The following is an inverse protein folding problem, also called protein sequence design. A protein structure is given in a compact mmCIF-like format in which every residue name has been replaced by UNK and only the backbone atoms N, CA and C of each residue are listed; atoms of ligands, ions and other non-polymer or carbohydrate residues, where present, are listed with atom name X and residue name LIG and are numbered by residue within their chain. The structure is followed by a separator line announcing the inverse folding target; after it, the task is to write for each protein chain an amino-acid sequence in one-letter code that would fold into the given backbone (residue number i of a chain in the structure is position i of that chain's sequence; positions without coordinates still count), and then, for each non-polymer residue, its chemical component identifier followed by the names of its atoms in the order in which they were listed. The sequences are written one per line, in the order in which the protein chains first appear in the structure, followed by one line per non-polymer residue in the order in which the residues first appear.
data_IF_018752734150
#
_entry.id   IF_018752734150
#
_cell.length_a   1.000
_cell.length_b   1.000
_cell.length_c   1.000
_cell.angle_alpha   90.00
_cell.angle_beta   90.00
_cell.angle_gamma   90.00
#
_symmetry.space_group_name_H-M   'P 1'
#
loop_
_entity.id
_entity.type
_entity.pdbx_description
1 polymer ?
#
# COMPACT_ATOMS: atom_id res chain seq x y z
N UNK A 1 19.34 2.93 -3.85
CA UNK A 1 17.93 3.05 -2.39
C UNK A 1 17.68 1.26 -2.11
N UNK A 2 18.25 0.73 -0.89
CA UNK A 2 17.70 0.08 -0.23
C UNK A 2 16.41 -0.74 -0.32
N UNK A 3 16.68 -1.93 -0.70
CA UNK A 3 15.22 -2.95 -1.36
C UNK A 3 14.42 -3.22 -0.44
N UNK A 4 14.78 -3.06 0.78
CA UNK A 4 13.84 -3.14 2.17
C UNK A 4 13.86 -1.43 2.58
N UNK A 5 12.80 -0.87 2.40
CA UNK A 5 12.02 0.63 3.12
C UNK A 5 11.37 1.20 3.79
N UNK A 6 11.13 1.86 4.69
CA UNK A 6 9.81 2.80 5.18
C UNK A 6 9.98 3.91 4.32
N UNK A 7 8.47 4.36 4.21
CA UNK A 7 8.18 5.33 3.37
C UNK A 7 8.87 6.85 4.28
N UNK A 8 8.30 6.91 5.46
CA UNK A 8 8.92 7.63 6.42
C UNK A 8 10.19 7.70 6.08
N UNK A 9 10.99 7.09 6.12
CA UNK A 9 12.88 6.88 5.76
C UNK A 9 13.14 7.98 3.96
N UNK A 10 12.44 7.68 3.23
CA UNK A 10 11.87 8.57 2.12
C UNK A 10 11.07 10.01 2.42
N UNK A 11 10.55 9.83 3.15
CA UNK A 11 9.36 11.48 3.37
C UNK A 11 9.00 11.26 5.21
N UNK A 12 9.98 11.86 5.57
CA UNK A 12 9.61 12.23 7.66
C UNK A 12 8.83 13.21 7.33
N UNK A 13 8.10 13.00 8.46
CA UNK A 13 6.97 14.15 8.99
C UNK A 13 7.57 15.21 9.72
N UNK A 14 7.24 16.79 8.81
CA UNK A 14 8.29 17.84 9.23
C UNK A 14 6.63 18.49 9.74
N UNK A 15 6.96 18.82 10.98
CA UNK A 15 5.66 19.64 11.28
C UNK A 15 5.43 21.35 10.18
N UNK A 16 4.68 21.56 10.74
CA UNK A 16 3.85 22.65 9.30
C UNK A 16 4.41 22.50 7.79
N UNK A 17 4.24 21.11 7.73
CA UNK A 17 4.77 21.02 6.19
C UNK A 17 4.34 19.47 5.31
N UNK A 18 3.71 19.98 4.48
CA UNK A 18 3.23 19.38 3.23
C UNK A 18 4.27 18.83 2.17
N UNK A 19 4.45 17.60 2.56
CA UNK A 19 5.66 17.11 0.95
C UNK A 19 5.36 16.09 0.30
N UNK A 20 5.37 15.72 -1.13
CA UNK A 20 4.86 14.31 -1.83
C UNK A 20 6.25 14.02 -2.52
N UNK A 21 5.79 12.16 -2.54
CA UNK A 21 7.05 11.91 -3.40
C UNK A 21 6.56 11.10 -4.50
N UNK A 22 6.64 11.08 -6.01
CA UNK A 22 6.05 10.21 -7.04
C UNK A 22 7.28 8.84 -6.60
N UNK A 23 6.47 7.68 -6.60
CA UNK A 23 7.23 5.97 -6.39
C UNK A 23 8.43 5.90 -7.99
N UNK A 24 8.27 6.77 -8.52
CA UNK A 24 9.45 6.13 -9.82
C UNK A 24 8.91 4.59 -10.30
N UNK A 25 7.78 3.99 -9.42
CA UNK A 25 7.22 2.43 -10.20
C UNK A 25 6.74 2.04 -11.23
N UNK A 26 6.31 3.23 -12.02
CA UNK A 26 5.62 3.40 -12.85
C UNK A 26 5.40 5.21 -13.43
N UNK A 27 5.57 4.80 -14.88
CA UNK A 27 5.08 6.29 -15.53
C UNK A 27 3.64 5.92 -15.93
N UNK A 28 2.87 5.37 -15.92
CA UNK A 28 1.20 5.10 -16.46
C UNK A 28 0.54 5.74 -15.01
N UNK A 29 0.80 4.63 -14.01
CA UNK A 29 0.04 4.16 -13.20
C UNK A 29 0.85 5.76 -11.82
N UNK A 30 -0.01 6.33 -11.99
CA UNK A 30 0.98 7.35 -10.45
C UNK A 30 0.61 6.71 -9.89
N UNK A 31 1.67 7.16 -8.34
CA UNK A 31 1.93 6.24 -6.91
C UNK A 31 2.75 7.34 -6.57
N UNK A 32 2.10 7.69 -5.58
CA UNK A 32 2.91 9.09 -4.96
C UNK A 32 2.77 9.13 -3.37
N UNK A 33 3.96 9.15 -2.34
CA UNK A 33 3.58 8.82 -0.96
C UNK A 33 3.51 10.15 -0.36
N UNK A 34 2.94 10.49 0.09
CA UNK A 34 2.32 12.37 0.60
C UNK A 34 2.73 11.88 2.73
N UNK A 35 3.35 12.98 3.22
CA UNK A 35 3.84 13.26 4.38
C UNK A 35 3.31 14.53 4.62
N UNK A 36 2.29 14.26 5.82
CA UNK A 36 1.85 16.07 6.00
C UNK A 36 2.66 15.88 8.24
N UNK A 37 2.80 16.94 8.08
CA UNK A 37 3.25 17.76 9.22
C UNK A 37 1.96 17.64 10.03
N UNK A 38 2.20 18.41 11.10
CA UNK A 38 0.97 17.96 12.30
C UNK A 38 -0.09 19.62 11.88
N UNK A 39 -1.19 19.56 12.01
CA UNK A 39 -2.22 20.12 12.23
C UNK A 39 -1.99 21.43 10.49
N UNK A 40 -1.39 20.08 9.32
CA UNK A 40 -1.29 20.64 7.33
C UNK A 40 -2.17 20.16 7.46
N UNK A 41 -3.33 20.36 6.00
CA UNK A 41 -4.23 20.08 5.33
C UNK A 41 -3.87 20.13 3.71
N UNK A 42 -5.03 19.32 3.29
CA UNK A 42 -4.55 19.32 1.51
C UNK A 42 -6.63 19.34 1.07
N UNK A 43 -6.60 20.71 0.80
CA UNK A 43 -7.84 21.44 0.48
C UNK A 43 -8.99 19.85 -0.43
N UNK A 44 -9.87 20.24 -0.07
CA UNK A 44 -10.66 19.14 -0.94
C UNK A 44 -10.60 19.58 -2.65
N UNK A 45 -10.27 17.75 -3.75
CA UNK A 45 -10.25 17.98 -5.13
C UNK A 45 -10.92 16.81 -5.38
N UNK A 46 -11.22 17.01 -6.70
CA UNK A 46 -11.85 15.79 -7.56
C UNK A 46 -11.29 14.64 -8.37
N UNK A 47 -10.44 13.95 -8.38
CA UNK A 47 -10.03 13.98 -9.87
C UNK A 47 -11.03 12.24 -10.90
N UNK A 48 -10.58 12.75 -12.19
CA UNK A 48 -10.91 12.33 -12.91
C UNK A 48 -11.14 10.53 -12.84
N UNK A 49 -10.40 9.64 -11.90
CA UNK A 49 -10.21 8.81 -11.69
C UNK A 49 -10.22 8.22 -10.65
N UNK A 50 -10.56 7.07 -10.09
CA UNK A 50 -10.92 6.27 -8.92
C UNK A 50 -9.13 6.33 -7.97
N UNK A 51 -9.22 6.45 -6.65
CA UNK A 51 -7.96 6.82 -5.80
C UNK A 51 -7.84 5.84 -5.07
N UNK A 52 -6.79 4.84 -4.46
CA UNK A 52 -6.85 4.50 -3.46
C UNK A 52 -5.90 5.01 -2.73
N UNK A 53 -6.20 5.06 -1.22
CA UNK A 53 -5.07 5.94 -0.12
C UNK A 53 -4.86 4.48 0.52
N UNK A 54 -3.18 4.40 1.32
CA UNK A 54 -3.19 3.59 2.22
C UNK A 54 -1.90 4.25 2.87
N UNK A 55 -2.94 4.03 4.34
CA UNK A 55 -2.05 4.54 5.33
C UNK A 55 -1.14 3.53 5.81
N UNK A 56 0.34 4.50 6.21
CA UNK A 56 1.66 4.03 6.57
C UNK A 56 2.35 4.44 7.55
N UNK A 57 1.66 5.72 8.13
CA UNK A 57 2.04 6.09 9.74
C UNK A 57 1.21 7.19 9.76
N UNK A 58 0.89 7.38 11.54
CA UNK A 58 -0.04 8.26 11.92
C UNK A 58 -1.07 7.90 11.64
N UNK A 59 -2.18 9.18 11.78
CA UNK A 59 -3.66 9.09 11.28
C UNK A 59 -4.21 10.24 10.36
N UNK A 60 -4.93 10.26 9.45
CA UNK A 60 -5.54 11.41 9.05
C UNK A 60 -6.80 11.16 8.62
N UNK A 61 -7.70 12.19 8.48
CA UNK A 61 -9.08 12.45 8.00
C UNK A 61 -9.15 13.06 6.60
N UNK A 62 -9.51 11.77 6.13
CA UNK A 62 -10.15 12.53 4.81
C UNK A 62 -11.25 12.69 4.65
N UNK A 63 -11.75 13.85 4.08
CA UNK A 63 -12.50 14.27 4.00
C UNK A 63 -13.63 14.35 2.34
N UNK A 64 -14.20 13.47 2.78
CA UNK A 64 -15.43 13.12 1.37
C UNK A 64 -16.90 13.50 0.90
N UNK A 65 -16.79 14.20 -0.34
CA UNK A 65 -18.24 14.41 -0.55
C UNK A 65 -18.10 16.09 -0.10
N UNK A 66 -19.28 16.73 -1.22
CA UNK A 66 -19.80 17.69 -0.47
C UNK A 66 -19.82 18.26 0.94
N UNK A 67 -20.08 17.18 1.52
CA UNK A 67 -20.41 17.56 3.10
C UNK A 67 -19.33 17.16 3.98
N UNK A 68 -18.04 17.19 3.29
CA UNK A 68 -17.31 16.67 3.67
C UNK A 68 -17.34 15.45 5.10
N UNK A 69 -17.47 14.49 5.13
CA UNK A 69 -17.99 13.29 5.68
C UNK A 69 -16.31 12.64 6.13
N UNK A 70 -16.30 12.65 6.99
CA UNK A 70 -15.20 12.45 7.72
C UNK A 70 -14.83 10.81 7.91
N UNK A 71 -13.65 10.70 7.13
CA UNK A 71 -13.15 9.12 7.39
C UNK A 71 -11.85 8.89 7.85
N UNK A 72 -11.78 8.75 9.27
CA UNK A 72 -10.15 8.65 9.75
C UNK A 72 -9.41 7.19 9.01
N UNK A 73 -7.94 7.21 8.46
CA UNK A 73 -7.10 6.28 8.19
C UNK A 73 -6.14 6.28 9.20
N UNK A 74 -5.78 5.16 9.09
CA UNK A 74 -4.46 4.84 10.20
C UNK A 74 -3.50 3.55 9.20
N UNK A 75 -2.62 3.28 10.07
CA UNK A 75 -1.92 2.68 9.50
C UNK A 75 -2.10 1.03 9.35
N UNK A 76 -2.12 0.70 7.63
CA UNK A 76 -2.48 -0.43 7.42
C UNK A 76 -3.93 -0.47 7.04
N UNK A 77 -4.51 1.11 7.21
CA UNK A 77 -6.02 0.93 6.52
C UNK A 77 -6.12 1.68 5.10
N UNK A 78 -6.95 1.13 4.25
CA UNK A 78 -7.21 1.25 2.48
C UNK A 78 -8.70 1.95 2.76
N UNK A 79 -8.47 3.40 1.98
CA UNK A 79 -9.73 4.07 1.66
C UNK A 79 -9.47 3.99 -0.09
N UNK A 80 -10.94 3.90 -0.54
CA UNK A 80 -11.04 4.07 -2.10
C UNK A 80 -11.98 5.13 -2.42
N UNK A 81 -11.71 6.18 -3.49
CA UNK A 81 -12.44 7.40 -3.22
C UNK A 81 -12.77 7.13 -5.31
N UNK A 82 -13.96 7.26 -5.58
CA UNK A 82 -14.38 7.19 -6.49
C UNK A 82 -14.38 8.32 -7.43
N UNK A 83 -14.13 7.84 -8.75
CA UNK A 83 -13.34 9.34 -9.81
C UNK A 83 -14.88 10.41 -9.36
N UNK A 84 -14.71 11.86 -9.45
CA UNK A 84 -15.06 13.10 -9.15
C UNK A 84 -15.82 13.23 -8.07
N UNK A 85 -15.52 12.35 -6.83
CA UNK A 85 -15.66 12.79 -5.47
C UNK A 85 -14.93 13.86 -5.44
N UNK A 86 -15.06 14.84 -4.12
CA UNK A 86 -14.53 15.43 -3.54
C UNK A 86 -13.65 15.07 -2.26
N UNK A 87 -12.28 15.02 -2.68
CA UNK A 87 -11.89 14.12 -1.12
C UNK A 87 -10.14 15.35 -0.96
N UNK A 88 -10.32 15.64 0.62
CA UNK A 88 -9.37 16.30 1.18
C UNK A 88 -8.71 15.39 2.30
N UNK A 89 -7.66 16.37 2.74
CA UNK A 89 -7.00 15.27 4.05
C UNK A 89 -6.48 16.31 4.59
N UNK A 90 -6.82 15.76 6.43
CA UNK A 90 -6.17 16.67 7.41
C UNK A 90 -6.01 16.00 8.58
N UNK A 91 -4.69 16.38 9.42
CA UNK A 91 -4.22 15.58 10.55
C UNK A 91 -3.89 16.47 11.63
N UNK A 92 -4.16 16.35 12.80
CA UNK A 92 -3.83 16.74 13.65
C UNK A 92 -2.59 16.36 14.33
N UNK A 93 -2.06 15.17 14.01
CA UNK A 93 -0.65 14.36 14.68
C UNK A 93 0.35 14.28 13.67
N UNK A 94 0.14 14.72 12.10
CA UNK A 94 0.92 13.77 11.30
C UNK A 94 0.86 12.67 10.95
N UNK A 95 1.14 12.71 9.19
CA UNK A 95 0.63 11.17 8.83
C UNK A 95 1.82 10.82 7.46
N UNK A 96 1.89 9.72 6.97
CA UNK A 96 2.49 9.43 5.92
C UNK A 96 0.89 8.58 5.37
N UNK A 97 0.85 8.41 4.17
CA UNK A 97 0.23 7.92 3.12
C UNK A 97 0.91 7.99 1.81
N UNK A 98 0.15 6.33 1.30
CA UNK A 98 -0.17 6.01 -0.45
C UNK A 98 -0.98 6.36 -0.70
N UNK A 99 -0.70 7.32 -2.36
CA UNK A 99 -2.00 7.77 -2.91
C UNK A 99 -2.02 6.75 -4.20
N UNK A 100 -2.89 6.31 -4.87
CA UNK A 100 -2.45 5.18 -6.23
C UNK A 100 -3.99 5.70 -6.84
N UNK A 101 -3.52 6.10 -8.06
CA UNK A 101 -4.63 6.59 -9.17
C UNK A 101 -4.31 5.33 -9.93
N UNK A 102 -6.10 4.72 -10.36
CA UNK A 102 -6.30 3.64 -11.09
C UNK A 102 -7.12 4.51 -12.03
N UNK A 103 -6.55 4.20 -13.31
CA UNK A 103 -7.33 4.90 -14.19
C UNK A 103 -8.94 4.65 -14.72
N UNK A 104 -9.57 5.29 -14.64
CA UNK A 104 -11.17 5.27 -15.22
C UNK A 104 -11.48 3.77 -16.35
N UNK A 105 -10.84 3.92 -17.08
CA UNK A 105 -11.16 2.66 -17.90
C UNK A 105 -10.88 1.27 -17.91
N UNK A 106 -9.86 1.31 -16.86
CA UNK A 106 -9.76 -0.03 -16.48
C UNK A 106 -9.92 -0.81 -14.63
N UNK A 107 -11.20 0.27 -14.18
CA UNK A 107 -11.28 0.17 -12.75
C UNK A 107 -12.00 -1.28 -12.49
N UNK A 108 -11.04 -2.93 -12.63
CA UNK A 108 -11.45 -3.78 -12.31
C UNK A 108 -11.25 -4.06 -10.57
N UNK A 109 -12.26 -3.45 -10.02
CA UNK A 109 -11.94 -3.12 -8.40
C UNK A 109 -13.00 -5.00 -7.73
N UNK A 110 -12.55 -5.82 -7.19
CA UNK A 110 -13.30 -6.47 -6.35
C UNK A 110 -14.22 -6.11 -5.68
N UNK A 111 -15.71 -6.86 -5.60
CA UNK A 111 -16.80 -6.35 -5.39
C UNK A 111 -16.41 -6.46 -3.65
N UNK A 112 -15.65 -6.71 -3.01
CA UNK A 112 -15.54 -6.71 -1.65
C UNK A 112 -14.98 -5.55 -0.79
N UNK A 113 -14.33 -5.16 -2.05
CA UNK A 113 -13.99 -3.24 -2.00
C UNK A 113 -14.69 -2.71 -1.77
N UNK A 114 -15.46 -1.84 -0.56
CA UNK A 114 -16.42 -0.42 -0.82
C UNK A 114 -16.09 0.40 -0.54
N UNK A 115 -16.13 1.35 -1.93
CA UNK A 115 -15.84 2.80 -2.01
C UNK A 115 -16.29 3.77 -0.79
N UNK A 116 -15.29 4.58 -0.13
CA UNK A 116 -16.01 5.37 0.54
C UNK A 116 -15.77 4.69 2.07
N UNK A 117 -15.70 3.12 2.13
CA UNK A 117 -15.11 2.84 3.50
C UNK A 117 -14.50 2.61 4.20
N UNK A 118 -13.75 2.77 4.75
CA UNK A 118 -12.03 2.53 5.37
C UNK A 118 -12.32 0.75 5.82
N UNK A 119 -10.96 0.14 5.57
CA UNK A 119 -11.05 -0.79 5.16
C UNK A 119 -9.38 -1.25 6.21
N UNK A 120 -9.12 -2.18 6.67
CA UNK A 120 -8.17 -2.79 7.52
C UNK A 120 -7.76 -3.82 5.82
N UNK A 121 -6.41 -3.62 5.57
CA UNK A 121 -6.05 -4.45 4.76
C UNK A 121 -5.67 -5.84 5.10
N UNK A 122 -4.97 -6.38 6.45
CA UNK A 122 -4.73 -7.35 6.62
C UNK A 122 -5.75 -8.41 7.16
N UNK A 123 -7.45 -7.65 7.23
CA UNK A 123 -8.26 -8.01 7.55
C UNK A 123 -9.17 -8.45 6.36
N UNK A 124 -8.97 -8.39 5.32
CA UNK A 124 -9.68 -8.45 4.20
C UNK A 124 -9.12 -10.17 3.44
N UNK A 125 -8.00 -10.73 4.18
CA UNK A 125 -7.83 -11.85 3.52
C UNK A 125 -7.30 -12.49 4.64
N UNK A 126 -8.06 -14.32 4.78
CA UNK A 126 -7.17 -15.15 6.04
C UNK A 126 -6.14 -15.95 5.79
N UNK A 127 -5.75 -16.38 6.13
CA UNK A 127 -4.93 -17.95 6.35
C UNK A 127 -5.44 -19.04 6.42
N UNK A 128 -5.00 -20.08 5.40
CA UNK A 128 -4.99 -21.25 5.62
C UNK A 128 -4.26 -22.21 5.84
N UNK A 129 -3.85 -23.07 6.56
CA UNK A 129 -2.79 -23.86 6.98
C UNK A 129 -2.61 -24.57 6.20
N UNK A 130 -1.21 -24.85 5.83
CA UNK A 130 -0.24 -25.03 5.04
C UNK A 130 -0.58 -24.44 3.83
N UNK A 131 -1.17 -23.02 3.52
CA UNK A 131 -1.48 -22.51 2.05
C UNK A 131 -1.27 -21.07 2.04
N UNK A 132 -1.02 -20.95 0.93
CA UNK A 132 -0.97 -19.37 0.60
C UNK A 132 -2.46 -19.56 -0.06
N UNK A 133 -3.07 -18.13 0.71
CA UNK A 133 -4.45 -17.38 0.25
C UNK A 133 -3.91 -15.90 -1.01
N UNK A 134 -4.66 -15.91 -1.41
CA UNK A 134 -5.20 -13.86 -2.47
C UNK A 134 -6.42 -14.05 -2.59
N UNK A 135 -6.05 -12.85 -2.52
CA UNK A 135 -7.36 -11.72 -3.43
C UNK A 135 -6.95 -10.23 -3.91
N UNK A 136 -7.57 -10.40 -5.44
CA UNK A 136 -7.28 -9.51 -6.02
C UNK A 136 -8.15 -8.26 -5.32
N UNK A 137 -7.04 -7.29 -5.08
CA UNK A 137 -8.04 -5.65 -4.95
C UNK A 137 -8.53 -4.94 -5.98
N UNK A 138 -7.62 -4.51 -6.86
CA UNK A 138 -7.78 -4.33 -8.29
C UNK A 138 -7.19 -5.64 -8.93
N UNK A 139 -7.92 -5.47 -10.60
CA UNK A 139 -6.56 -6.34 -11.32
C UNK A 139 -6.93 -5.85 -12.75
N UNK A 140 -6.33 -5.11 -13.67
CA UNK A 140 -6.18 -4.09 -14.76
C UNK A 140 -5.28 -4.83 -15.78
N UNK A 141 -4.73 -3.84 -17.04
CA UNK A 141 -3.97 -4.05 -17.32
C UNK A 141 -2.79 -3.45 -17.37
N UNK A 142 -3.26 -2.61 -16.78
CA UNK A 142 -1.57 -1.66 -15.99
C UNK A 142 -0.96 -1.89 -14.44
N UNK A 143 -2.40 -2.58 -14.16
CA UNK A 143 -1.56 -2.77 -12.38
C UNK A 143 -2.75 -3.54 -11.99
N UNK A 144 -1.87 -4.68 -10.78
CA UNK A 144 -2.76 -5.61 -10.23
C UNK A 144 -1.72 -4.81 -8.20
N UNK A 145 -3.37 -5.03 -7.84
CA UNK A 145 -2.99 -4.88 -6.37
C UNK A 145 -3.62 -5.81 -5.59
N UNK A 146 -2.70 -6.83 -5.04
CA UNK A 146 -3.35 -8.19 -4.65
C UNK A 146 -3.10 -8.55 -3.21
N UNK A 147 -3.49 -8.85 -2.36
CA UNK A 147 -3.72 -9.26 -0.95
C UNK A 147 -2.98 -11.30 -1.03
N UNK A 148 -2.04 -10.79 -0.24
CA UNK A 148 -1.73 -12.59 -0.27
C UNK A 148 -1.78 -12.67 1.72
N UNK A 149 -2.01 -14.13 2.14
CA UNK A 149 -1.52 -14.80 2.97
C UNK A 149 -1.15 -16.20 3.36
N UNK A 150 0.29 -15.82 4.12
CA UNK A 150 1.28 -17.02 3.70
C UNK A 150 0.37 -17.87 5.10
N UNK A 151 1.01 -18.81 5.21
CA UNK A 151 0.94 -19.76 6.31
C UNK A 151 2.63 -19.83 6.84
N UNK A 152 3.10 -20.24 8.30
CA UNK A 152 4.14 -20.38 8.23
C UNK A 152 4.67 -21.54 7.61
N UNK A 153 5.96 -21.26 7.15
CA UNK A 153 6.96 -22.20 6.09
C UNK A 153 6.49 -21.90 4.48
N UNK A 154 5.43 -21.37 4.58
CA UNK A 154 4.57 -21.61 3.17
C UNK A 154 5.40 -20.51 1.97
N UNK A 155 5.48 -20.39 0.74
CA UNK A 155 6.14 -19.76 -0.24
C UNK A 155 5.95 -19.33 -1.21
N UNK A 156 6.57 -18.30 -2.20
CA UNK A 156 6.24 -18.50 -3.71
C UNK A 156 8.03 -19.14 -4.46
N UNK A 157 7.74 -19.89 -4.69
CA UNK A 157 9.14 -20.24 -5.74
C UNK A 157 9.32 -19.34 -6.70
N UNK A 158 10.93 -19.56 -6.68
CA UNK A 158 11.74 -18.40 -7.89
C UNK A 158 10.96 -18.34 -8.85
N UNK A 159 10.33 -16.96 -9.17
CA UNK A 159 9.72 -16.41 -10.90
C UNK A 159 10.36 -14.89 -10.86
N UNK A 160 10.03 -14.71 -11.81
CA UNK A 160 10.35 -13.21 -12.56
C UNK A 160 9.37 -12.25 -12.71
N UNK A 161 9.04 -11.06 -11.98
CA UNK A 161 8.30 -10.01 -12.29
C UNK A 161 8.00 -9.65 -13.63
N UNK A 162 6.71 -9.65 -13.74
CA UNK A 162 5.94 -8.93 -15.07
C UNK A 162 6.27 -7.66 -15.05
N UNK A 163 6.66 -7.20 -13.95
CA UNK A 163 6.17 -5.36 -13.80
C UNK A 163 7.25 -5.20 -12.96
N UNK A 164 7.60 -4.11 -12.73
CA UNK A 164 8.29 -3.38 -11.12
C UNK A 164 6.66 -3.39 -10.10
N UNK A 165 7.03 -3.79 -9.03
CA UNK A 165 6.06 -3.98 -7.84
C UNK A 165 6.88 -3.25 -6.66
N UNK A 166 5.80 -3.03 -5.64
CA UNK A 166 5.94 -2.52 -4.01
C UNK A 166 5.43 -3.87 -3.33
N UNK A 167 5.95 -4.45 -2.37
CA UNK A 167 5.60 -5.52 -1.11
C UNK A 167 5.35 -4.15 0.26
N UNK A 168 4.00 -4.23 0.57
CA UNK A 168 3.81 -3.88 1.68
C UNK A 168 3.23 -4.98 2.78
N UNK A 169 4.22 -5.12 3.84
CA UNK A 169 4.34 -6.19 4.86
C UNK A 169 3.04 -5.51 5.80
N UNK A 170 2.10 -6.38 5.92
CA UNK A 170 0.64 -6.31 6.78
C UNK A 170 0.72 -6.62 8.29
N UNK A 171 1.43 -7.74 7.96
CA UNK A 171 1.31 -8.95 9.33
C UNK A 171 2.17 -9.96 9.37
N UNK A 172 2.90 -10.10 10.17
CA UNK A 172 3.91 -11.25 10.36
C UNK A 172 5.64 -10.62 9.95
N UNK A 173 6.05 -11.77 9.10
CA UNK A 173 7.33 -11.30 9.10
C UNK A 173 7.36 -12.68 7.57
N UNK A 174 8.49 -12.24 6.59
CA UNK A 174 8.86 -13.14 5.48
C UNK A 174 10.27 -12.89 4.99
N UNK A 175 11.05 -13.79 4.54
CA UNK A 175 12.24 -13.58 3.75
C UNK A 175 11.84 -13.75 1.80
N UNK A 176 12.48 -12.40 1.54
CA UNK A 176 12.74 -12.74 0.22
C UNK A 176 14.02 -12.62 -0.07
N UNK A 177 13.82 -13.93 -1.32
CA UNK A 177 15.01 -13.99 -2.07
C UNK A 177 15.12 -13.15 -3.11
N UNK A 178 16.09 -11.98 -3.19
CA UNK A 178 15.81 -11.34 -4.38
C UNK A 178 16.95 -11.59 -5.34
N UNK A 179 17.28 -11.52 -6.89
CA UNK A 179 18.77 -11.73 -7.51
C UNK A 179 19.95 -12.74 -6.57
N UNK A 180 19.41 -13.69 -5.82
CA UNK A 180 20.27 -14.36 -5.12
C UNK A 180 20.78 -13.78 -3.29
N UNK A 181 20.30 -12.87 -2.99
CA UNK A 181 19.82 -12.02 -1.67
C UNK A 181 19.02 -12.12 -1.21
N UNK A 182 19.08 -12.37 0.33
CA UNK A 182 17.85 -12.36 1.17
C UNK A 182 17.92 -11.13 1.99
N UNK A 183 16.48 -10.76 1.98
CA UNK A 183 16.01 -10.09 2.34
C UNK A 183 14.92 -10.04 3.33
N UNK A 184 14.90 -9.67 4.55
CA UNK A 184 14.06 -10.46 5.75
C UNK A 184 12.92 -8.71 5.59
N UNK A 185 11.62 -8.87 5.70
CA UNK A 185 10.53 -8.09 5.73
C UNK A 185 9.47 -7.62 6.26
N UNK A 186 9.29 -7.20 7.68
CA UNK A 186 8.41 -7.53 9.01
C UNK A 186 7.24 -6.78 8.86
N UNK A 187 6.02 -6.82 9.18
CA UNK A 187 4.68 -5.77 9.94
C UNK A 187 5.35 -5.77 11.05
N UNK A 188 5.15 -4.20 11.54
CA UNK A 188 5.69 -4.01 12.85
C UNK A 188 4.79 -4.92 13.94
N UNK A 189 5.06 -5.37 14.90
CA UNK A 189 4.92 -5.54 16.20
C UNK A 189 6.18 -5.83 17.24
N UNK A 190 6.41 -5.11 18.15
CA UNK A 190 7.55 -5.27 19.11
C UNK A 190 8.81 -5.40 19.12
N UNK A 191 9.10 -4.24 18.14
CA UNK A 191 10.72 -3.61 18.75
C UNK A 191 11.28 -2.19 17.78
N UNK A 192 10.32 -1.14 18.45
CA UNK A 192 10.68 0.32 18.04
C UNK A 192 11.56 0.57 16.33
N UNK A 193 10.42 -0.52 15.99
CA UNK A 193 10.21 -0.24 14.52
C UNK A 193 9.19 0.10 13.75
N UNK A 194 8.36 0.97 13.55
CA UNK A 194 7.13 1.24 12.95
C UNK A 194 6.45 0.14 11.81
N UNK A 195 5.32 0.05 12.06
CA UNK A 195 4.98 -1.09 10.98
C UNK A 195 4.82 -0.46 9.04
N UNK A 196 4.76 -1.35 8.39
CA UNK A 196 4.92 -1.23 6.61
C UNK A 196 6.41 -0.97 6.52
N UNK A 197 7.46 -1.98 6.50
CA UNK A 197 8.26 -2.36 5.58
C UNK A 197 8.04 -2.80 4.06
N UNK A 198 8.25 -1.88 3.36
CA UNK A 198 8.07 -2.04 2.08
C UNK A 198 9.58 -3.00 0.83
N UNK A 199 8.81 -3.71 0.25
CA UNK A 199 9.77 -3.76 -0.81
C UNK A 199 9.76 -4.05 -1.90
N UNK A 200 11.11 -3.12 -2.77
CA UNK A 200 10.55 -3.12 -4.33
C UNK A 200 11.58 -3.82 -5.13
N UNK A 201 10.29 -4.41 -6.30
CA UNK A 201 11.09 -5.24 -7.51
C UNK A 201 10.89 -4.44 -8.31
N UNK A 202 12.40 -4.81 -9.85
CA UNK A 202 12.29 -4.62 -10.96
C UNK A 202 11.67 -5.50 -11.71
N UNK A 203 11.72 -4.77 -12.72
CA UNK A 203 10.76 -5.84 -13.92
C UNK A 203 11.42 -6.88 -13.91
N UNK A 204 11.55 -7.82 -14.46
CA UNK A 204 12.43 -8.93 -14.34
C UNK A 204 13.28 -9.78 -13.35
N UNK A 205 13.14 -9.18 -12.40
CA UNK A 205 13.86 -9.16 -11.02
C UNK A 205 13.72 -10.81 -10.57
N UNK A 206 14.26 -11.98 -10.62
CA UNK A 206 14.11 -12.71 -9.62
C UNK A 206 14.00 -12.86 -8.26
N UNK A 207 12.98 -13.15 -8.02
CA UNK A 207 12.65 -13.68 -6.74
C UNK A 207 11.66 -14.73 -5.89
N UNK A 208 12.03 -14.98 -4.74
CA UNK A 208 10.50 -15.80 -4.04
C UNK A 208 10.81 -15.38 -2.99
N UNK A 209 9.67 -15.54 -2.03
CA UNK A 209 9.29 -15.28 -0.58
C UNK A 209 9.17 -16.55 0.21
N UNK A 210 9.02 -16.49 1.32
CA UNK A 210 8.87 -17.41 2.28
C UNK A 210 8.67 -16.86 3.52
N UNK A 211 7.40 -17.26 4.33
CA UNK A 211 6.78 -16.92 5.22
C UNK A 211 7.72 -17.38 6.66
N UNK A 212 8.72 -16.49 7.29
CA UNK A 212 9.32 -16.95 8.52
C UNK A 212 8.59 -17.53 9.78
N UNK A 213 6.83 -16.94 9.31
CA UNK A 213 5.87 -16.95 10.63
C UNK A 213 4.62 -16.31 9.76
N UNK A 214 3.35 -16.72 10.37
CA UNK A 214 2.23 -16.58 9.53
C UNK A 214 2.53 -14.72 9.15
N UNK A 215 2.35 -14.73 7.74
CA UNK A 215 2.52 -13.29 7.19
C UNK A 215 1.99 -12.94 5.99
N UNK A 216 1.57 -11.91 6.28
CA UNK A 216 0.27 -11.33 5.13
C UNK A 216 0.73 -10.08 4.54
N UNK A 217 0.62 -10.19 3.00
CA UNK A 217 1.58 -8.00 2.26
C UNK A 217 0.48 -7.90 1.76
N UNK A 218 0.27 -7.27 0.88
CA UNK A 218 -0.27 -6.64 -0.25
C UNK A 218 0.86 -6.00 -1.44
N UNK A 219 0.48 -7.00 -2.22
CA UNK A 219 1.44 -6.89 -3.54
C UNK A 219 0.64 -5.65 -4.87
N UNK A 220 1.35 -4.71 -4.76
CA UNK A 220 1.32 -3.80 -5.94
C UNK A 220 2.26 -3.92 -7.36
N UNK A 221 1.52 -4.32 -8.18
CA UNK A 221 2.41 -4.67 -9.27
C UNK A 221 2.13 -3.68 -10.72
N UNK A 222 2.87 -3.01 -11.30
CA UNK A 222 2.28 -2.25 -11.95
C UNK A 222 3.23 -3.14 -14.05
N UNK A 223 2.25 -3.00 -14.56
CA UNK A 223 2.48 -3.59 -15.68
C UNK A 223 2.84 -2.92 -16.86
N UNK A 224 3.84 -2.70 -17.16
CA UNK A 224 4.17 -1.77 -18.44
C UNK A 224 5.48 -2.51 -19.69
#
# INVERSE_FOLDING_TARGET
MDKVFKIEDLRPIRDEMTVSRNSRLSDKTPITYFSLGKGTSISQESYDNTTVYIGAKGCADFLIGAYAAKHTISEGDMLVVPSKILCGVTTETGCIYTEIIIKKENNNMNKIIKSGEVMKLKDLISYEDGSITNIDVVSNDTMKFVLMAFDEGTGLTPHRAPGNAIIFALEGKAVIDYEGKNYTISAGENYTISAGENFRFDKNGLHSVTADERFKMGLLLVLE
#
